data_IF_636395267787
#
_entry.id   IF_636395267787
#
_cell.length_a   1.000
_cell.length_b   1.000
_cell.length_c   1.000
_cell.angle_alpha   90.00
_cell.angle_beta   90.00
_cell.angle_gamma   90.00
#
_symmetry.space_group_name_H-M   'P 1'
#
loop_
_entity.id
_entity.type
_entity.pdbx_description
1 polymer ?
#
# COMPACT_ATOMS: atom_id res chain seq x y z
N UNK A 1 7.71 -4.06 -5.17
CA UNK A 1 7.53 -5.26 -5.92
C UNK A 1 7.07 -5.45 -7.29
N UNK A 2 7.15 -4.39 -8.05
CA UNK A 2 6.80 -4.45 -9.44
C UNK A 2 8.17 -5.52 -10.37
N UNK A 3 9.13 -4.17 -9.26
CA UNK A 3 10.62 -4.69 -10.40
C UNK A 3 10.83 -6.28 -9.94
N UNK A 4 10.45 -6.99 -9.12
CA UNK A 4 10.56 -8.32 -9.01
C UNK A 4 9.71 -9.27 -9.69
N UNK A 5 8.48 -8.95 -9.58
CA UNK A 5 7.60 -9.61 -10.75
C UNK A 5 7.93 -8.91 -12.70
N UNK A 6 8.66 -7.77 -12.29
CA UNK A 6 9.35 -7.58 -13.86
C UNK A 6 10.44 -8.68 -14.52
N UNK A 7 11.19 -8.89 -13.24
CA UNK A 7 12.20 -9.88 -13.22
C UNK A 7 12.16 -11.37 -13.27
N UNK A 8 10.89 -11.64 -12.49
CA UNK A 8 10.30 -12.82 -12.89
C UNK A 8 9.59 -13.61 -14.16
N UNK A 9 8.64 -12.31 -14.49
CA UNK A 9 8.34 -12.68 -15.89
C UNK A 9 9.05 -12.65 -16.80
N UNK A 10 10.34 -11.82 -17.32
CA UNK A 10 10.94 -11.81 -18.19
C UNK A 10 11.59 -13.27 -18.43
N UNK A 11 11.63 -14.18 -17.28
CA UNK A 11 12.01 -15.64 -17.75
C UNK A 11 10.76 -16.52 -17.76
N UNK A 12 10.06 -16.18 -17.23
CA UNK A 12 9.03 -17.19 -17.10
C UNK A 12 8.00 -17.13 -18.49
N UNK A 13 7.82 -15.82 -19.34
CA UNK A 13 7.03 -15.60 -19.86
C UNK A 13 8.17 -15.06 -21.15
N UNK A 14 8.69 -15.34 -21.78
CA UNK A 14 9.95 -14.87 -22.53
C UNK A 14 9.38 -14.68 -23.86
N UNK A 15 8.53 -15.26 -24.03
CA UNK A 15 7.75 -15.17 -25.66
C UNK A 15 6.62 -14.27 -25.62
N UNK A 16 5.84 -13.55 -24.32
CA UNK A 16 5.27 -12.81 -24.50
C UNK A 16 5.79 -11.95 -23.60
N UNK A 17 6.75 -11.58 -23.09
CA UNK A 17 7.51 -10.44 -22.34
C UNK A 17 7.15 -9.33 -23.07
N UNK A 18 7.97 -9.37 -24.25
CA UNK A 18 7.79 -8.00 -24.62
C UNK A 18 6.71 -7.24 -25.01
N UNK A 19 4.99 -7.78 -25.04
CA UNK A 19 3.92 -7.85 -25.37
C UNK A 19 3.15 -7.42 -23.98
N UNK A 20 3.82 -7.53 -22.88
CA UNK A 20 3.65 -7.04 -21.43
C UNK A 20 4.15 -5.88 -21.16
N UNK A 21 5.81 -5.37 -21.30
CA UNK A 21 5.96 -4.73 -21.00
C UNK A 21 6.19 -3.95 -21.68
N UNK A 22 5.61 -3.45 -22.70
CA UNK A 22 5.48 -2.26 -23.61
C UNK A 22 5.66 -0.74 -22.62
N UNK A 23 6.10 -0.15 -23.23
CA UNK A 23 6.80 1.10 -22.25
C UNK A 23 5.15 1.59 -21.72
N UNK A 24 3.86 1.38 -22.32
CA UNK A 24 2.85 1.94 -22.05
C UNK A 24 2.54 1.67 -21.27
N UNK A 25 2.56 0.01 -20.66
CA UNK A 25 1.94 -1.30 -19.89
C UNK A 25 2.44 -0.72 -18.69
N UNK A 26 3.74 0.00 -18.40
CA UNK A 26 4.80 -0.11 -17.49
C UNK A 26 3.86 0.93 -16.64
N UNK A 27 3.94 1.94 -17.58
CA UNK A 27 3.36 3.55 -16.78
C UNK A 27 2.31 3.24 -16.05
N UNK A 28 1.05 2.67 -16.96
CA UNK A 28 -0.69 1.97 -16.40
C UNK A 28 -0.20 1.57 -14.90
N UNK A 29 0.80 0.42 -14.87
CA UNK A 29 1.54 -0.16 -13.80
C UNK A 29 2.11 0.37 -12.41
N UNK A 30 2.78 1.03 -12.69
CA UNK A 30 3.27 1.91 -11.68
C UNK A 30 2.23 3.31 -11.44
N UNK A 31 1.28 3.64 -12.33
CA UNK A 31 -0.21 4.80 -11.76
C UNK A 31 -0.75 3.87 -11.07
N UNK A 32 -1.50 2.49 -11.14
CA UNK A 32 -2.01 1.76 -10.33
C UNK A 32 -1.54 1.54 -9.03
N UNK A 33 -0.35 1.46 -9.03
CA UNK A 33 0.52 0.70 -7.86
C UNK A 33 0.27 2.20 -7.07
N UNK A 34 0.58 3.60 -7.36
CA UNK A 34 0.63 4.62 -6.35
C UNK A 34 -1.00 5.00 -6.26
N UNK A 35 -2.24 4.58 -7.31
CA UNK A 35 -4.26 4.48 -6.38
C UNK A 35 -3.85 3.82 -5.38
N UNK A 36 -3.31 2.30 -5.37
CA UNK A 36 -3.57 1.76 -4.64
C UNK A 36 -2.79 1.49 -2.94
N UNK A 37 -1.55 2.75 -3.28
CA UNK A 37 -1.07 2.88 -1.84
C UNK A 37 -1.23 4.27 -1.62
N UNK A 38 -2.21 5.15 -2.45
CA UNK A 38 -2.40 6.26 -2.11
C UNK A 38 -4.01 5.83 -0.98
N UNK A 39 -4.98 5.18 -2.10
CA UNK A 39 -6.12 4.09 -1.24
C UNK A 39 -5.38 3.77 0.14
N UNK A 40 -4.65 3.19 0.42
CA UNK A 40 -3.98 2.54 1.71
C UNK A 40 -4.06 3.52 2.80
N UNK A 41 -3.02 4.83 1.88
CA UNK A 41 -2.91 5.52 3.09
C UNK A 41 -3.91 6.42 3.18
N UNK A 42 -4.94 6.87 2.85
CA UNK A 42 -6.21 7.85 3.23
C UNK A 42 -6.66 6.83 4.26
N UNK A 43 -7.15 5.46 4.17
CA UNK A 43 -7.49 4.79 5.23
C UNK A 43 -6.56 4.88 6.79
N UNK A 44 -4.99 5.63 6.54
CA UNK A 44 -4.58 4.93 7.59
C UNK A 44 -4.57 6.65 8.16
N UNK A 45 -4.28 7.52 7.56
CA UNK A 45 -4.18 9.05 7.72
C UNK A 45 -5.47 9.31 8.47
N UNK A 46 -7.15 8.59 8.10
CA UNK A 46 -7.95 9.17 9.05
C UNK A 46 -7.85 8.21 10.75
N UNK A 47 -7.45 7.45 11.01
CA UNK A 47 -7.25 6.69 11.76
C UNK A 47 -6.26 7.39 13.03
N UNK A 48 -6.91 7.59 14.01
CA UNK A 48 -6.48 7.92 15.21
C UNK A 48 -6.19 7.00 16.36
N UNK A 49 -4.73 6.98 17.31
CA UNK A 49 -4.09 5.91 17.83
C UNK A 49 -4.76 6.22 19.32
N UNK A 50 -5.53 5.68 19.82
CA UNK A 50 -6.09 5.68 21.53
C UNK A 50 -5.01 5.19 22.15
N UNK A 51 -4.84 5.60 23.11
CA UNK A 51 -3.51 5.21 24.48
C UNK A 51 -4.60 5.14 25.98
N UNK A 52 -4.73 4.88 26.43
CA UNK A 52 -5.33 4.62 27.93
C UNK A 52 -4.50 4.89 28.92
N UNK A 53 -4.33 6.01 29.85
CA UNK A 53 -3.54 6.06 30.93
C UNK A 53 -3.59 5.36 32.38
N UNK A 54 -2.64 3.85 31.97
CA UNK A 54 -3.36 3.56 33.55
C UNK A 54 -2.78 3.85 34.81
N UNK A 55 -3.56 3.40 35.67
CA UNK A 55 -3.39 4.11 37.46
C UNK A 55 -2.01 4.16 37.74
N UNK A 56 -0.91 3.19 37.27
CA UNK A 56 0.53 3.38 37.76
C UNK A 56 1.32 4.54 36.77
N UNK A 57 0.26 5.12 35.95
CA UNK A 57 0.87 6.56 34.73
C UNK A 57 1.61 6.29 34.24
N UNK A 58 1.62 4.68 33.63
CA UNK A 58 1.87 4.11 32.12
C UNK A 58 0.99 4.29 30.89
N UNK A 59 1.56 4.33 30.09
CA UNK A 59 0.35 4.17 28.72
C UNK A 59 -0.02 2.80 28.20
N UNK A 60 -1.13 2.13 27.63
CA UNK A 60 -1.27 1.16 27.06
C UNK A 60 -2.00 1.90 25.47
N UNK A 61 -1.84 1.03 24.66
CA UNK A 61 -2.38 0.75 23.21
C UNK A 61 -3.52 0.20 23.52
N UNK A 62 -4.58 0.86 22.91
CA UNK A 62 -5.99 0.20 23.24
C UNK A 62 -6.61 -0.37 21.68
N UNK A 63 -6.42 0.80 20.87
CA UNK A 63 -6.53 0.29 19.41
C UNK A 63 -6.67 1.55 18.77
N UNK A 64 -7.06 1.55 17.32
CA UNK A 64 -7.14 2.50 16.23
C UNK A 64 -8.40 3.03 15.87
N UNK A 65 -9.10 4.22 16.58
CA UNK A 65 -10.47 4.47 16.10
C UNK A 65 -10.61 5.37 14.65
N UNK A 66 -11.49 5.62 14.02
CA UNK A 66 -11.49 6.06 12.70
C UNK A 66 -11.96 7.36 13.51
N UNK A 67 -11.12 8.66 13.30
CA UNK A 67 -11.49 9.70 13.21
C UNK A 67 -12.78 10.29 12.52
N UNK A 68 -13.84 9.90 12.96
CA UNK A 68 -15.43 10.51 12.11
C UNK A 68 -15.41 11.67 12.77
N UNK A 69 -14.71 12.55 11.62
CA UNK A 69 -15.45 14.22 12.39
C UNK A 69 -16.35 14.52 11.19
N UNK A 70 -17.75 14.23 11.72
CA UNK A 70 -18.58 14.89 10.94
C UNK A 70 -19.07 16.58 11.11
#
# INVERSE_FOLDING_TARGET
MLITLNRYSAVSLINKYDKIWTRRNVFIMIFAQYIVGFAAFTHVIGTEAIYTRNDDGTFTFVGLEASTNL
#
